data_IF_786633152865
#
_entry.id   IF_786633152865
#
_cell.length_a   1.000
_cell.length_b   1.000
_cell.length_c   1.000
_cell.angle_alpha   90.00
_cell.angle_beta   90.00
_cell.angle_gamma   90.00
#
_symmetry.space_group_name_H-M   'P 1'
#
loop_
_entity.id
_entity.type
_entity.pdbx_description
1 polymer ?
#
# COMPACT_ATOMS: atom_id res chain seq x y z
N UNK A 1 -9.17 -15.30 -28.04
CA UNK A 1 -8.92 -15.76 -26.56
C UNK A 1 -7.63 -14.12 -26.56
N UNK A 2 -7.90 -13.80 -25.41
CA UNK A 2 -6.89 -12.81 -24.63
C UNK A 2 -5.56 -13.55 -24.30
N UNK A 3 -4.83 -13.33 -24.20
CA UNK A 3 -3.60 -13.73 -24.00
C UNK A 3 -3.38 -13.83 -22.60
N UNK A 4 -2.63 -14.88 -21.96
CA UNK A 4 -2.29 -14.92 -20.69
C UNK A 4 -1.62 -13.40 -20.03
N UNK A 5 -0.74 -13.24 -20.99
CA UNK A 5 0.55 -12.28 -21.28
C UNK A 5 -0.49 -10.66 -20.53
N UNK A 6 -1.53 -10.57 -21.78
CA UNK A 6 -2.18 -9.66 -21.64
C UNK A 6 -3.68 -9.45 -20.32
N UNK A 7 -3.62 -10.25 -19.71
CA UNK A 7 -4.76 -10.27 -18.51
C UNK A 7 -3.32 -10.54 -17.37
N UNK A 8 -2.26 -10.94 -17.03
CA UNK A 8 -1.67 -11.03 -16.05
C UNK A 8 -0.97 -9.35 -15.31
N UNK A 9 -1.29 -9.51 -13.98
CA UNK A 9 -1.14 -8.10 -13.44
C UNK A 9 -2.01 -6.68 -14.41
N UNK A 10 -2.96 -7.00 -15.29
CA UNK A 10 -3.43 -6.12 -15.57
C UNK A 10 -4.59 -5.37 -14.96
N UNK A 11 -4.45 -5.53 -13.68
CA UNK A 11 -5.21 -4.50 -12.62
C UNK A 11 -4.14 -4.27 -11.61
N UNK A 12 -3.21 -4.40 -11.38
CA UNK A 12 -2.16 -4.07 -10.60
C UNK A 12 -1.18 -2.84 -11.09
N UNK A 13 -1.37 -1.75 -10.07
CA UNK A 13 0.07 -0.74 -10.97
C UNK A 13 1.25 -0.50 -10.34
N UNK A 14 1.54 -1.93 -11.06
CA UNK A 14 3.31 -2.53 -11.25
C UNK A 14 3.80 -1.17 -12.03
N UNK A 15 5.22 -2.14 -12.03
CA UNK A 15 6.02 -1.87 -12.77
C UNK A 15 6.18 -1.18 -14.52
N UNK A 16 5.19 -2.47 -14.85
CA UNK A 16 5.12 -1.79 -16.39
C UNK A 16 3.74 -0.55 -16.36
N UNK A 17 3.32 -0.64 -15.36
CA UNK A 17 1.88 0.80 -15.49
C UNK A 17 2.47 1.92 -15.02
N UNK A 18 3.26 2.06 -14.04
CA UNK A 18 3.81 2.96 -13.01
C UNK A 18 5.05 3.43 -14.29
N UNK A 19 5.66 2.82 -15.79
CA UNK A 19 6.84 3.16 -16.84
C UNK A 19 5.78 3.78 -17.68
N UNK A 20 4.34 3.24 -18.12
CA UNK A 20 3.53 3.82 -19.07
C UNK A 20 3.04 5.07 -18.75
N UNK A 21 2.87 5.24 -16.99
CA UNK A 21 1.93 6.79 -16.59
C UNK A 21 2.69 7.38 -15.96
N UNK A 22 3.97 7.34 -15.30
CA UNK A 22 4.86 8.31 -14.76
C UNK A 22 5.75 8.69 -15.84
N UNK A 23 6.27 10.07 -15.57
CA UNK A 23 7.40 11.01 -16.06
C UNK A 23 8.84 9.95 -15.73
N UNK A 24 9.59 9.54 -16.89
CA UNK A 24 10.88 8.69 -16.76
C UNK A 24 11.57 9.04 -15.12
N UNK A 25 11.73 10.25 -15.06
CA UNK A 25 12.47 11.00 -13.90
C UNK A 25 11.70 10.42 -12.40
N UNK A 26 10.45 10.78 -12.30
CA UNK A 26 9.43 10.19 -11.29
C UNK A 26 9.57 9.11 -10.82
N UNK A 27 9.06 7.79 -11.60
CA UNK A 27 9.71 6.37 -12.22
C UNK A 27 10.41 6.15 -11.34
N UNK A 28 12.05 7.03 -11.92
CA UNK A 28 13.67 6.45 -11.22
C UNK A 28 13.73 6.73 -9.86
N UNK A 29 13.14 8.11 -9.84
CA UNK A 29 13.11 8.53 -8.50
C UNK A 29 12.20 7.49 -6.91
N UNK A 30 10.89 7.07 -7.89
CA UNK A 30 10.43 6.26 -7.09
C UNK A 30 10.63 5.23 -6.59
N UNK A 31 11.68 4.26 -7.43
CA UNK A 31 11.89 3.25 -7.86
C UNK A 31 13.48 3.34 -6.62
N UNK A 32 13.80 4.74 -6.34
CA UNK A 32 15.28 4.28 -6.00
C UNK A 32 14.55 5.03 -4.02
N UNK A 33 13.78 5.42 -4.24
CA UNK A 33 13.08 5.43 -2.87
C UNK A 33 12.88 4.59 -2.51
N UNK A 34 11.78 3.48 -2.62
CA UNK A 34 11.96 1.98 -2.37
C UNK A 34 12.91 1.45 -2.30
N UNK A 35 13.99 1.29 -2.66
CA UNK A 35 14.93 0.37 -3.33
C UNK A 35 15.49 0.85 -1.69
N UNK A 36 16.18 1.97 -1.31
CA UNK A 36 16.74 2.70 -0.68
C UNK A 36 16.34 3.06 0.88
N UNK A 37 14.73 2.52 0.84
CA UNK A 37 14.16 2.81 2.08
C UNK A 37 13.76 4.02 2.68
N UNK A 38 14.03 5.09 1.89
CA UNK A 38 13.63 6.19 2.25
C UNK A 38 12.25 6.89 1.80
N UNK A 39 12.58 8.10 3.09
CA UNK A 39 11.12 8.93 2.97
C UNK A 39 10.58 9.48 1.28
N UNK A 40 9.22 9.33 1.10
CA UNK A 40 8.96 9.94 -0.12
C UNK A 40 8.82 10.78 -0.41
N UNK A 41 9.09 11.66 -1.47
CA UNK A 41 9.44 13.50 -1.66
C UNK A 41 7.58 13.36 -1.61
N UNK A 42 7.29 14.33 -1.42
CA UNK A 42 6.01 15.20 -1.28
C UNK A 42 5.44 15.35 -2.95
N UNK A 43 6.41 16.13 -3.64
CA UNK A 43 6.65 16.14 -5.32
C UNK A 43 6.23 15.34 -6.06
N UNK A 44 7.01 13.75 -5.89
CA UNK A 44 6.81 12.77 -6.21
C UNK A 44 5.65 11.59 -6.12
N UNK A 45 5.19 11.80 -4.66
CA UNK A 45 3.68 11.62 -4.15
C UNK A 45 2.71 12.09 -4.89
N UNK A 46 2.92 13.28 -5.41
CA UNK A 46 1.82 14.28 -5.95
C UNK A 46 1.79 13.62 -7.88
N UNK A 47 2.29 13.47 -7.65
CA UNK A 47 2.63 12.87 -9.57
C UNK A 47 2.38 11.23 -9.41
N UNK A 48 2.98 10.19 -8.40
CA UNK A 48 2.07 9.31 -8.47
C UNK A 48 0.57 9.32 -7.96
N UNK A 49 -0.08 9.91 -7.22
CA UNK A 49 -0.83 9.83 -6.75
C UNK A 49 -1.92 10.79 -7.93
N UNK A 50 -1.53 11.34 -8.81
CA UNK A 50 -2.31 11.55 -10.10
C UNK A 50 -2.47 10.33 -11.32
N UNK A 51 -1.50 10.03 -11.35
CA UNK A 51 -1.09 8.85 -12.39
C UNK A 51 -1.87 7.54 -11.84
N UNK A 52 -1.83 7.47 -10.56
CA UNK A 52 -2.29 6.13 -10.39
C UNK A 52 -4.08 6.27 -10.23
N UNK A 53 -4.23 7.33 -9.72
CA UNK A 53 -5.73 8.22 -10.20
C UNK A 53 -6.27 7.60 -11.60
N UNK A 54 -5.76 8.46 -12.77
CA UNK A 54 -5.97 8.50 -13.69
C UNK A 54 -5.92 7.05 -14.48
N UNK A 55 -5.13 6.51 -14.07
CA UNK A 55 -5.15 4.79 -14.67
C UNK A 55 -6.47 4.05 -13.51
N UNK A 56 -6.38 3.68 -12.84
CA UNK A 56 -7.84 3.83 -11.83
C UNK A 56 -9.03 3.86 -12.61
N UNK A 57 -9.16 5.25 -12.84
CA UNK A 57 -10.39 5.47 -13.58
C UNK A 57 -10.43 5.38 -14.98
N UNK A 58 -9.15 4.86 -15.90
CA UNK A 58 -9.04 4.31 -16.90
C UNK A 58 -9.74 2.51 -17.08
N UNK A 59 -9.28 2.00 -15.76
CA UNK A 59 -9.82 0.78 -15.68
C UNK A 59 -11.26 0.82 -14.93
N UNK A 60 -12.29 1.71 -14.56
CA UNK A 60 -13.39 1.93 -14.31
C UNK A 60 -13.67 2.12 -12.89
N UNK A 61 -12.29 2.31 -12.30
CA UNK A 61 -12.69 2.35 -10.52
C UNK A 61 -12.77 3.97 -9.74
N UNK A 62 -14.03 3.61 -9.03
CA UNK A 62 -14.78 4.92 -8.86
C UNK A 62 -14.44 5.48 -7.39
N UNK A 63 -13.81 4.42 -7.05
CA UNK A 63 -13.26 4.70 -5.14
C UNK A 63 -11.49 4.29 -5.45
N UNK A 64 -11.41 4.75 -4.19
CA UNK A 64 -10.04 4.44 -3.79
C UNK A 64 -10.35 3.56 -1.48
N UNK A 65 -9.57 2.88 -1.66
CA UNK A 65 -9.00 2.31 -0.05
C UNK A 65 -7.94 2.20 -0.12
N UNK A 66 -7.82 2.84 1.45
CA UNK A 66 -6.33 2.23 1.77
C UNK A 66 -6.50 0.72 2.65
N UNK A 67 -5.82 -0.33 2.13
CA UNK A 67 -6.19 -1.42 2.39
C UNK A 67 -4.97 -2.11 3.09
N UNK A 68 -5.85 -2.79 4.32
CA UNK A 68 -4.76 -2.99 5.40
C UNK A 68 -5.44 -4.22 5.84
N UNK A 69 -4.49 -5.22 7.06
CA UNK A 69 -5.08 -6.57 7.79
C UNK A 69 -4.68 -5.76 9.28
N UNK A 70 -5.93 -5.21 9.73
CA UNK A 70 -6.03 -5.05 11.25
C UNK A 70 -5.33 -6.36 12.28
N UNK A 71 -5.28 -6.01 13.40
CA UNK A 71 -5.01 -7.43 14.55
C UNK A 71 -5.91 -8.59 14.37
N UNK A 72 -7.55 -7.54 14.05
CA UNK A 72 -8.36 -8.99 14.13
C UNK A 72 -8.62 -9.75 12.96
N UNK A 73 -7.52 -9.91 12.13
CA UNK A 73 -7.76 -11.22 11.12
C UNK A 73 -8.32 -10.64 9.54
N UNK A 74 -9.42 -9.78 9.81
CA UNK A 74 -10.26 -9.27 8.72
C UNK A 74 -9.76 -7.60 8.35
N UNK A 75 -9.43 -7.85 6.74
CA UNK A 75 -9.15 -6.61 6.21
C UNK A 75 -9.61 -5.63 6.07
N UNK A 76 -9.57 -4.65 6.63
CA UNK A 76 -10.48 -3.19 6.11
C UNK A 76 -10.27 -2.88 5.46
N UNK A 77 -11.28 -2.06 4.70
CA UNK A 77 -11.50 -1.18 3.52
C UNK A 77 -12.39 0.17 4.23
N UNK A 78 -12.00 1.53 3.71
CA UNK A 78 -13.04 2.58 3.70
C UNK A 78 -12.64 2.87 1.99
N UNK A 79 -14.15 2.98 1.46
CA UNK A 79 -14.21 3.55 0.21
C UNK A 79 -14.19 5.09 0.43
N UNK A 80 -13.61 5.60 -0.33
CA UNK A 80 -13.82 7.14 -0.47
C UNK A 80 -13.77 7.50 -2.12
N UNK A 81 -14.39 8.45 -2.28
CA UNK A 81 -15.10 8.47 -3.60
C UNK A 81 -13.81 9.13 -4.48
N UNK A 82 -13.45 8.74 -5.60
CA UNK A 82 -12.91 10.32 -6.22
C UNK A 82 -13.37 11.72 -6.57
N UNK A 83 -14.67 12.14 -6.27
CA UNK A 83 -15.07 12.49 -6.54
C UNK A 83 -15.42 13.54 -5.40
N UNK A 84 -14.99 14.94 -6.03
CA UNK A 84 -15.24 16.27 -4.61
C UNK A 84 -16.27 17.07 -5.77
N UNK A 85 -17.42 17.53 -4.54
CA UNK A 85 -18.20 18.84 -5.08
C UNK A 85 -17.65 19.81 -5.27
N UNK A 86 -17.48 20.55 -6.13
CA UNK A 86 -17.34 22.41 -6.40
C UNK A 86 -18.50 23.01 -5.68
N UNK A 87 -18.10 24.26 -5.38
CA UNK A 87 -18.83 25.52 -4.84
C UNK A 87 -19.73 25.99 -5.99
N UNK A 88 -19.38 25.73 -7.22
CA UNK A 88 -20.56 26.09 -8.52
C UNK A 88 -21.07 24.91 -8.75
N UNK A 89 -21.49 23.67 -8.07
CA UNK A 89 -22.76 22.54 -8.30
C UNK A 89 -21.67 21.44 -9.14
N UNK A 90 -20.74 21.80 -9.49
CA UNK A 90 -19.96 20.74 -10.54
C UNK A 90 -19.43 19.52 -9.80
N UNK A 91 -18.86 18.82 -10.32
CA UNK A 91 -17.95 17.57 -9.22
C UNK A 91 -16.28 17.81 -10.59
N UNK A 92 -15.45 17.41 -9.49
CA UNK A 92 -13.86 17.29 -10.04
C UNK A 92 -13.55 15.91 -9.89
N UNK A 93 -12.94 15.03 -9.77
CA UNK A 93 -12.18 13.61 -9.96
C UNK A 93 -10.59 14.24 -8.69
N UNK A 94 -10.42 13.77 -7.73
CA UNK A 94 -9.67 14.28 -6.77
C UNK A 94 -8.55 13.25 -6.23
N UNK A 95 -7.45 13.07 -6.40
CA UNK A 95 -6.85 11.81 -5.38
C UNK A 95 -5.19 13.01 -5.39
N UNK A 96 -4.96 13.27 -4.15
CA UNK A 96 -3.98 14.03 -3.94
C UNK A 96 -2.77 12.99 -3.34
N UNK A 97 -1.07 13.72 -3.36
CA UNK A 97 -0.16 12.90 -3.15
C UNK A 97 -0.38 12.66 -1.59
N UNK A 98 -0.87 13.55 -0.59
CA UNK A 98 -1.54 13.57 0.44
C UNK A 98 -2.35 12.34 0.97
N UNK A 99 -3.20 12.32 0.13
CA UNK A 99 -4.34 10.92 0.62
C UNK A 99 -4.12 9.61 0.27
N UNK A 100 -2.53 9.41 -0.69
CA UNK A 100 -1.74 8.30 -1.46
C UNK A 100 -0.75 8.16 -0.24
N UNK A 101 -0.26 9.40 0.77
CA UNK A 101 0.85 8.93 1.59
C UNK A 101 0.16 8.18 3.38
N UNK A 102 -1.11 9.05 3.31
CA UNK A 102 -1.18 9.02 4.56
C UNK A 102 -2.87 9.38 4.64
N UNK A 103 -3.74 8.16 5.22
CA UNK A 103 -5.12 7.87 5.60
C UNK A 103 -5.53 8.56 6.50
N UNK A 104 -6.34 9.45 7.42
CA UNK A 104 -6.83 9.02 8.39
C UNK A 104 -7.78 8.76 8.44
N UNK A 105 -8.33 7.26 8.86
CA UNK A 105 -9.37 6.26 9.07
C UNK A 105 -9.79 6.71 10.30
N UNK A 106 -11.18 6.71 10.48
CA UNK A 106 -11.73 6.41 11.62
C UNK A 106 -11.55 5.49 12.25
N UNK A 107 -10.65 5.39 13.73
CA UNK A 107 -10.56 3.77 14.18
C UNK A 107 -10.88 3.98 15.24
N UNK A 108 -11.94 4.59 15.62
CA UNK A 108 -12.92 4.24 16.29
C UNK A 108 -13.47 2.79 16.63
N UNK A 109 -13.86 2.74 15.73
CA UNK A 109 -14.04 0.94 15.27
C UNK A 109 -13.38 -0.25 15.28
N UNK A 110 -12.37 -0.12 15.46
CA UNK A 110 -11.15 -1.32 15.46
C UNK A 110 -10.88 -1.92 17.11
N UNK A 111 -10.89 -2.84 17.47
CA UNK A 111 -10.61 -3.63 18.48
C UNK A 111 -9.40 -2.99 19.57
N UNK A 112 -9.79 -2.39 20.48
CA UNK A 112 -8.56 -1.87 21.17
C UNK A 112 -7.83 -2.20 22.36
N UNK A 113 -8.36 -3.61 22.83
CA UNK A 113 -8.55 -4.04 23.90
C UNK A 113 -8.61 -3.54 25.32
N UNK A 114 -9.52 -2.67 25.54
CA UNK A 114 -10.35 -2.40 26.03
C UNK A 114 -9.17 -1.00 26.99
N UNK A 115 -8.41 -0.75 26.15
CA UNK A 115 -6.85 0.37 26.30
C UNK A 115 -6.99 1.70 26.26
N UNK A 116 -8.14 2.14 25.27
CA UNK A 116 -8.30 3.65 24.96
C UNK A 116 -9.59 4.04 25.01
N UNK A 117 -9.99 5.70 25.27
CA UNK A 117 -10.89 6.65 25.27
C UNK A 117 -10.86 6.95 23.63
N UNK A 118 -12.35 6.82 23.07
CA UNK A 118 -13.19 6.90 21.80
C UNK A 118 -12.38 7.99 21.28
N UNK A 119 -11.67 9.32 22.13
CA UNK A 119 -11.26 10.77 21.11
C UNK A 119 -9.93 9.84 20.93
N UNK A 120 -9.02 8.96 21.68
CA UNK A 120 -7.44 8.64 21.64
C UNK A 120 -7.65 7.12 20.06
N UNK A 121 -8.68 6.39 20.05
CA UNK A 121 -8.57 5.87 18.85
C UNK A 121 -8.20 6.21 17.90
N UNK A 122 -7.64 7.31 17.51
CA UNK A 122 -7.65 7.94 16.35
C UNK A 122 -6.30 7.01 15.40
N UNK A 123 -6.11 6.56 14.25
CA UNK A 123 -4.99 5.48 13.65
C UNK A 123 -5.01 6.30 12.16
N UNK A 124 -4.02 6.36 12.00
CA UNK A 124 -3.14 6.19 10.56
C UNK A 124 -2.94 5.27 9.97
N UNK A 125 -3.13 5.33 8.52
CA UNK A 125 -2.76 4.86 7.56
C UNK A 125 -1.53 5.37 6.91
N UNK A 126 -0.44 4.42 6.24
CA UNK A 126 0.46 4.85 5.88
C UNK A 126 0.66 4.19 4.39
N UNK A 127 0.82 4.75 3.31
CA UNK A 127 0.85 3.76 2.14
C UNK A 127 2.55 3.11 1.98
N UNK A 128 2.85 1.81 1.67
CA UNK A 128 3.64 0.72 1.52
C UNK A 128 4.11 0.68 0.11
N UNK A 129 5.01 1.83 -0.33
CA UNK A 129 5.10 1.37 -1.88
C UNK A 129 5.88 0.29 -2.55
N UNK A 130 6.41 -0.71 -1.39
CA UNK A 130 6.73 -1.66 -2.05
C UNK A 130 5.90 -2.97 -2.43
N UNK A 131 4.57 -2.79 -2.22
CA UNK A 131 3.43 -3.26 -2.23
C UNK A 131 2.73 -2.52 -3.11
N UNK A 132 2.47 -3.48 -4.41
CA UNK A 132 1.60 -2.30 -5.74
C UNK A 132 0.39 -2.25 -5.02
N UNK A 133 -0.19 -1.44 -5.66
CA UNK A 133 -1.60 -0.64 -5.79
C UNK A 133 -2.20 -1.86 -6.98
N UNK A 134 -3.37 -1.91 -6.41
CA UNK A 134 -4.46 -3.00 -7.65
C UNK A 134 -6.03 -2.66 -7.73
N UNK A 135 -7.05 -3.09 -8.80
CA UNK A 135 -8.32 -2.65 -8.27
C UNK A 135 -8.61 -3.97 -8.00
N UNK A 136 -9.97 -3.88 -6.98
CA UNK A 136 -10.57 -4.87 -6.73
C UNK A 136 -12.25 -4.63 -6.69
N UNK A 137 -13.08 -5.03 -7.94
CA UNK A 137 -14.34 -4.55 -7.41
C UNK A 137 -15.21 -3.57 -7.91
N UNK A 138 -13.72 -2.96 -8.81
CA UNK A 138 -14.20 -1.52 -8.90
C UNK A 138 -13.40 -0.02 -7.89
N UNK A 139 -12.37 -0.93 -6.91
CA UNK A 139 -11.98 0.04 -6.22
C UNK A 139 -10.66 0.13 -6.05
N UNK A 140 -9.87 1.01 -6.30
CA UNK A 140 -8.35 1.43 -5.84
C UNK A 140 -7.99 0.66 -4.75
N UNK A 141 -7.30 -0.39 -4.71
CA UNK A 141 -7.09 -0.63 -3.50
C UNK A 141 -5.42 -0.51 -3.09
N UNK A 142 -4.94 0.54 -1.92
CA UNK A 142 -4.02 1.32 -1.51
C UNK A 142 -3.03 0.22 -0.34
N UNK A 143 -1.88 -0.38 -0.45
CA UNK A 143 -2.12 -1.26 0.72
C UNK A 143 -0.73 -0.43 1.31
N UNK A 144 -2.03 -0.59 2.94
CA UNK A 144 -0.91 0.23 3.71
C UNK A 144 -0.51 -0.07 5.12
N UNK A 145 0.36 0.51 5.85
CA UNK A 145 0.53 0.11 7.36
C UNK A 145 -0.50 0.57 7.97
N UNK A 146 -0.74 0.02 9.13
CA UNK A 146 -1.66 0.96 10.14
C UNK A 146 -1.17 1.09 11.37
N UNK A 147 -1.04 2.26 11.82
CA UNK A 147 -0.59 2.71 13.28
C UNK A 147 -1.65 3.44 14.21
N UNK A 148 -1.46 3.34 15.53
CA UNK A 148 -1.86 4.25 16.18
C UNK A 148 -1.18 5.82 16.28
N UNK A 149 -2.59 6.45 17.01
CA UNK A 149 -1.49 7.96 17.43
C UNK A 149 -0.27 8.41 18.04
N UNK A 150 -0.70 7.08 18.80
CA UNK A 150 1.19 6.78 19.66
C UNK A 150 1.85 6.06 19.02
N UNK A 151 2.21 5.81 17.58
CA UNK A 151 2.59 4.81 16.90
C UNK A 151 2.84 3.72 17.03
N UNK A 152 2.04 2.88 18.29
CA UNK A 152 2.21 1.34 18.16
C UNK A 152 1.34 1.04 16.68
N UNK A 153 1.76 -0.85 16.40
CA UNK A 153 1.29 -0.72 15.14
C UNK A 153 -0.38 -1.85 15.80
N UNK A 154 -1.02 -1.60 14.80
CA UNK A 154 -2.53 -1.75 14.81
C UNK A 154 -2.38 -2.46 13.63
N UNK A 155 -1.57 -3.32 12.79
CA UNK A 155 -1.87 -4.26 11.85
C UNK A 155 -0.84 -5.30 12.18
N UNK A 156 -1.14 -6.58 11.09
CA UNK A 156 -0.15 -7.42 10.93
C UNK A 156 1.27 -7.06 9.61
N UNK A 157 0.70 -5.80 8.96
CA UNK A 157 2.24 -5.64 7.91
C UNK A 157 3.34 -4.85 8.50
N UNK A 158 2.79 -3.86 9.49
CA UNK A 158 3.75 -3.42 10.82
C UNK A 158 4.80 -4.06 11.09
N UNK A 159 4.62 -5.50 11.67
CA UNK A 159 5.54 -6.43 12.64
C UNK A 159 6.21 -7.08 11.62
N UNK A 160 5.33 -7.52 10.28
CA UNK A 160 6.45 -8.49 9.23
C UNK A 160 7.11 -7.14 8.69
N UNK A 161 6.98 -6.61 8.25
CA UNK A 161 7.76 -5.61 7.97
C UNK A 161 9.22 -5.59 8.86
N UNK A 162 9.16 -4.98 9.82
CA UNK A 162 10.14 -4.89 10.87
C UNK A 162 10.83 -6.21 11.23
N UNK A 163 9.93 -7.20 11.27
CA UNK A 163 10.54 -9.09 11.25
C UNK A 163 11.57 -9.28 9.70
N UNK A 164 11.31 -8.78 8.52
CA UNK A 164 11.86 -8.83 7.70
C UNK A 164 13.30 -7.87 7.79
N UNK A 165 13.28 -6.88 8.21
CA UNK A 165 14.40 -6.08 8.28
C UNK A 165 15.47 -5.98 9.33
N UNK A 166 14.79 -7.32 10.53
CA UNK A 166 15.84 -7.59 11.62
C UNK A 166 16.23 -8.78 11.35
N UNK A 167 15.63 -9.75 10.00
CA UNK A 167 16.43 -11.20 9.61
C UNK A 167 17.20 -10.46 8.56
N UNK A 168 17.07 -9.24 7.83
CA UNK A 168 18.00 -8.89 6.37
C UNK A 168 19.51 -8.37 7.55
N UNK A 169 19.35 -7.59 8.64
CA UNK A 169 20.52 -7.66 9.15
C UNK A 169 21.56 -8.41 9.72
N UNK A 170 20.74 -9.44 10.29
CA UNK A 170 21.46 -10.41 10.66
C UNK A 170 22.14 -11.15 9.62
N UNK A 171 20.82 -11.59 8.41
CA UNK A 171 21.43 -12.09 7.32
C UNK A 171 22.99 -11.77 6.60
N UNK A 172 23.11 -10.95 6.59
CA UNK A 172 24.25 -9.55 5.88
C UNK A 172 25.48 -9.91 7.08
N UNK A 173 25.00 -9.73 8.42
CA UNK A 173 25.99 -10.16 9.34
C UNK A 173 27.25 -11.24 9.56
N UNK A 174 26.13 -12.45 9.08
CA UNK A 174 26.43 -13.29 8.66
C UNK A 174 27.29 -13.25 7.32
N UNK A 175 27.02 -13.37 5.82
CA UNK A 175 27.53 -13.00 4.69
C UNK A 175 28.63 -12.48 5.07
N UNK A 176 29.19 -11.36 5.84
CA UNK A 176 30.86 -10.86 6.11
C UNK A 176 30.75 -11.20 6.39
N UNK A 177 30.77 -12.29 7.25
CA UNK A 177 31.98 -13.37 8.37
C UNK A 177 32.68 -14.39 6.85
N UNK A 178 31.80 -14.35 5.72
CA UNK A 178 32.31 -15.60 4.51
C UNK A 178 33.17 -14.60 3.61
N UNK A 179 33.16 -13.51 3.53
CA UNK A 179 34.26 -12.19 3.05
C UNK A 179 33.15 -11.61 1.90
N UNK A 180 31.80 -11.76 1.87
CA UNK A 180 30.80 -10.69 1.40
C UNK A 180 30.66 -9.62 1.48
N UNK A 181 31.02 -8.60 1.11
CA UNK A 181 31.27 -6.79 1.11
C UNK A 181 30.27 -6.42 0.06
N UNK A 182 29.75 -6.83 -0.72
CA UNK A 182 28.98 -6.55 -1.59
C UNK A 182 27.35 -6.60 -1.59
N UNK A 183 27.19 -7.35 -1.06
CA UNK A 183 25.84 -7.85 -0.93
C UNK A 183 25.25 -6.53 -0.12
N UNK A 184 24.00 -5.96 -0.03
CA UNK A 184 23.33 -4.70 0.20
C UNK A 184 22.10 -5.25 0.85
N UNK A 185 21.22 -6.30 0.72
CA UNK A 185 20.25 -6.43 1.31
C UNK A 185 20.08 -8.32 0.79
N UNK A 186 19.26 -9.08 1.90
CA UNK A 186 18.40 -9.74 1.57
C UNK A 186 16.73 -10.28 2.14
N UNK A 187 17.10 -10.78 1.09
CA UNK A 187 15.14 -10.56 0.76
C UNK A 187 14.56 -12.37 1.08
N UNK A 188 13.71 -12.50 2.00
CA UNK A 188 12.98 -13.23 2.13
C UNK A 188 11.75 -13.97 1.34
N UNK A 189 11.83 -14.92 0.89
CA UNK A 189 10.85 -15.32 -0.11
C UNK A 189 9.92 -16.32 1.03
N UNK A 190 8.21 -16.07 0.25
CA UNK A 190 7.32 -16.95 1.28
C UNK A 190 6.23 -17.63 -0.09
N UNK A 191 6.52 -18.84 0.01
CA UNK A 191 5.36 -19.52 -0.99
C UNK A 191 4.18 -20.18 0.06
N UNK A 192 2.90 -19.77 0.26
CA UNK A 192 1.69 -20.14 1.35
C UNK A 192 1.00 -21.20 0.39
N UNK A 193 0.83 -22.37 0.84
CA UNK A 193 0.04 -23.20 0.29
C UNK A 193 -1.45 -23.05 1.14
N UNK A 194 -2.53 -22.95 0.43
CA UNK A 194 -4.00 -22.40 0.88
C UNK A 194 -4.71 -23.87 1.06
N UNK A 195 -5.09 -24.07 1.64
CA UNK A 195 -6.31 -25.12 1.98
C UNK A 195 -7.52 -24.37 2.25
N UNK A 196 -8.65 -25.05 1.70
CA UNK A 196 -10.07 -24.98 1.72
C UNK A 196 -11.00 -25.88 1.59
N UNK A 197 -12.25 -25.63 2.38
CA UNK A 197 -13.51 -26.42 2.32
C UNK A 197 -14.68 -25.88 1.57
N UNK A 198 -15.27 -26.41 0.42
CA UNK A 198 -16.59 -25.87 -0.07
C UNK A 198 -17.42 -26.63 0.16
N UNK A 199 -18.59 -26.27 0.58
CA UNK A 199 -19.38 -26.88 1.43
C UNK A 199 -20.85 -26.36 0.52
N UNK A 200 -22.08 -26.90 0.32
CA UNK A 200 -23.21 -26.25 -0.43
C UNK A 200 -24.02 -25.83 0.41
N UNK A 201 -24.54 -24.40 -0.65
CA UNK A 201 -25.20 -23.50 0.57
C UNK A 201 -26.82 -23.95 0.95
#
# INVERSE_FOLDING_TARGET
MTQISEIFGSMVFGDTAMREKLPKDVYKALKKTIRNGKTLDPEIAGAVANAMKAWAIEKGATHYTHWFQPMTGITAEKHDSFISPTSDGGIILEFSGKELVKGEPDASSFPNGGLRATFEARGYTAWDPTSYAFIKDGVLCIPTAFCSYNGQALDKKTPLLRSMEALNKQALRILRLFGNREATNVISNVGPEQEYFLIDT
#
